data_IF_964505475261
#
_entry.id   IF_964505475261
#
_cell.length_a   1.000
_cell.length_b   1.000
_cell.length_c   1.000
_cell.angle_alpha   90.00
_cell.angle_beta   90.00
_cell.angle_gamma   90.00
#
_symmetry.space_group_name_H-M   'P 1'
#
loop_
_entity.id
_entity.type
_entity.pdbx_description
1 polymer ?
#
# COMPACT_ATOMS: atom_id res chain seq x y z
N UNK A 1 24.75 34.54 18.65
CA UNK A 1 24.23 33.42 17.62
C UNK A 1 24.35 32.25 18.37
N UNK A 2 22.99 31.54 18.67
CA UNK A 2 23.10 30.28 19.47
C UNK A 2 23.18 29.61 18.12
N UNK A 3 24.15 28.46 18.31
CA UNK A 3 23.80 27.59 17.56
C UNK A 3 22.68 26.61 17.39
N UNK A 4 21.87 25.43 16.85
CA UNK A 4 20.72 24.59 16.69
C UNK A 4 21.34 23.30 17.49
N UNK A 5 20.87 23.42 18.64
CA UNK A 5 20.95 22.16 19.43
C UNK A 5 20.91 20.87 18.69
N UNK A 6 22.08 19.81 18.90
CA UNK A 6 22.28 18.54 18.43
C UNK A 6 21.23 18.00 18.89
N UNK A 7 20.08 17.28 18.63
CA UNK A 7 19.07 16.44 18.96
C UNK A 7 19.84 15.64 20.34
N UNK A 8 18.92 16.40 21.22
CA UNK A 8 19.52 15.33 22.65
C UNK A 8 19.08 13.81 22.77
N UNK A 9 18.02 13.19 21.84
CA UNK A 9 18.10 11.87 21.97
C UNK A 9 17.92 11.24 20.27
N UNK A 10 18.98 10.65 20.00
CA UNK A 10 18.65 9.72 18.48
C UNK A 10 18.16 8.60 19.09
N UNK A 11 17.24 8.12 18.78
CA UNK A 11 15.99 6.86 18.88
C UNK A 11 16.57 6.00 18.73
N UNK A 12 16.64 4.81 19.10
CA UNK A 12 17.45 3.77 18.19
C UNK A 12 16.93 3.13 17.42
N UNK A 13 17.46 3.30 16.30
CA UNK A 13 16.60 3.27 15.09
C UNK A 13 17.33 2.13 14.55
N UNK A 14 16.44 1.07 14.06
CA UNK A 14 17.64 -0.02 13.42
C UNK A 14 18.39 -0.37 12.49
N UNK A 15 19.40 -0.77 11.91
CA UNK A 15 19.65 -1.18 10.70
C UNK A 15 19.03 -1.06 9.75
N UNK A 16 19.61 0.12 8.48
CA UNK A 16 18.90 0.44 7.48
C UNK A 16 18.75 -0.63 6.74
N UNK A 17 19.45 -2.24 6.82
CA UNK A 17 18.74 -3.02 5.83
C UNK A 17 17.74 -3.98 6.61
N UNK A 18 17.55 -3.84 8.22
CA UNK A 18 16.45 -4.03 8.43
C UNK A 18 15.10 -3.66 8.59
N UNK A 19 15.30 -2.17 8.30
CA UNK A 19 14.19 -1.25 8.24
C UNK A 19 13.83 -1.56 6.76
N UNK A 20 14.70 -1.73 6.03
CA UNK A 20 14.33 -1.90 4.38
C UNK A 20 13.53 -3.06 4.40
N UNK A 21 13.87 -4.33 5.16
CA UNK A 21 13.62 -5.56 4.87
C UNK A 21 12.08 -5.54 5.43
N UNK A 22 11.96 -4.69 6.60
CA UNK A 22 10.73 -4.36 7.50
C UNK A 22 9.45 -3.82 6.58
N UNK A 23 10.27 -2.88 5.51
CA UNK A 23 8.75 -2.22 4.55
C UNK A 23 8.58 -3.08 3.31
N UNK A 24 9.65 -3.73 2.96
CA UNK A 24 9.64 -4.40 1.57
C UNK A 24 8.13 -5.84 2.08
N UNK A 25 8.61 -6.14 3.41
CA UNK A 25 7.40 -6.99 4.05
C UNK A 25 6.16 -6.75 3.74
N UNK A 26 5.85 -5.15 4.53
CA UNK A 26 4.44 -5.07 4.15
C UNK A 26 3.84 -4.26 3.11
N UNK A 27 4.76 -4.10 1.74
CA UNK A 27 4.65 -3.90 0.76
C UNK A 27 3.88 -5.28 -0.31
N UNK A 28 4.78 -6.54 0.07
CA UNK A 28 4.54 -7.82 -0.34
C UNK A 28 3.25 -8.10 0.15
N UNK A 29 2.83 -7.88 1.68
CA UNK A 29 1.49 -8.18 1.92
C UNK A 29 0.31 -7.80 1.66
N UNK A 30 0.65 -6.11 1.29
CA UNK A 30 -0.30 -5.55 0.44
C UNK A 30 -0.39 -5.86 -0.69
N UNK A 31 0.46 -6.07 -1.49
CA UNK A 31 0.50 -6.79 -3.03
C UNK A 31 0.04 -7.86 -3.08
N UNK A 32 -0.17 -8.66 -1.91
CA UNK A 32 -0.91 -9.95 -1.75
C UNK A 32 -2.25 -9.84 -1.83
N UNK A 33 -3.05 -9.69 -0.79
CA UNK A 33 -4.07 -8.77 -0.57
C UNK A 33 -4.59 -8.22 -1.43
N UNK A 34 -3.80 -6.88 -2.60
CA UNK A 34 -4.65 -6.54 -3.40
C UNK A 34 -5.28 -7.26 -5.19
N UNK A 35 -3.90 -8.10 -4.64
CA UNK A 35 -4.00 -9.54 -5.91
C UNK A 35 -5.44 -10.18 -5.48
N UNK A 36 -5.90 -10.23 -4.24
CA UNK A 36 -6.88 -11.21 -4.06
C UNK A 36 -7.82 -10.40 -4.21
N UNK A 37 -8.00 -9.27 -3.79
CA UNK A 37 -9.16 -8.42 -4.07
C UNK A 37 -9.50 -8.13 -5.86
N UNK A 38 -8.37 -7.45 -6.46
CA UNK A 38 -8.72 -7.62 -8.04
C UNK A 38 -8.70 -8.86 -8.49
N UNK A 39 -8.83 -9.85 -8.31
CA UNK A 39 -9.60 -11.18 -8.27
C UNK A 39 -11.32 -11.21 -8.10
N UNK A 40 -11.76 -10.57 -6.97
CA UNK A 40 -12.86 -10.52 -6.67
C UNK A 40 -13.53 -9.35 -7.46
N UNK A 41 -13.10 -8.76 -7.64
CA UNK A 41 -13.65 -6.99 -8.21
C UNK A 41 -13.64 -7.55 -9.56
N UNK A 42 -13.70 -8.51 -10.12
CA UNK A 42 -13.67 -8.69 -11.71
C UNK A 42 -13.55 -8.14 -12.86
N UNK A 43 -12.69 -6.98 -12.68
CA UNK A 43 -12.08 -5.83 -13.62
C UNK A 43 -12.50 -6.49 -15.29
N UNK A 44 -12.57 -5.92 -16.24
CA UNK A 44 -12.99 -5.81 -17.17
C UNK A 44 -11.27 -6.25 -18.04
N UNK A 45 -11.20 -7.27 -19.24
CA UNK A 45 -10.21 -7.60 -19.67
C UNK A 45 -9.02 -6.00 -19.96
N UNK A 46 -9.18 -4.88 -20.13
CA UNK A 46 -7.97 -3.86 -20.26
C UNK A 46 -7.71 -3.65 -18.65
N UNK A 47 -7.67 -4.06 -17.66
CA UNK A 47 -7.23 -3.99 -16.69
C UNK A 47 -5.76 -4.38 -16.47
N UNK A 48 -4.82 -3.32 -16.04
CA UNK A 48 -3.19 -3.80 -16.24
C UNK A 48 -2.68 -4.73 -15.26
N UNK A 49 -1.93 -5.12 -15.86
CA UNK A 49 -1.11 -6.49 -15.38
C UNK A 49 -1.14 -6.24 -14.01
N UNK A 50 -1.33 -6.61 -12.90
CA UNK A 50 -0.77 -6.88 -11.44
C UNK A 50 0.31 -7.59 -11.08
N UNK A 51 1.89 -7.01 -10.77
CA UNK A 51 2.69 -7.92 -10.13
C UNK A 51 2.57 -9.13 -9.66
N UNK A 52 3.08 -10.39 -9.67
CA UNK A 52 3.17 -11.37 -8.81
C UNK A 52 4.61 -11.60 -7.92
N UNK A 53 5.49 -11.08 -8.86
CA UNK A 53 6.66 -11.07 -8.08
C UNK A 53 6.79 -10.25 -6.74
N UNK A 54 7.23 -11.10 -5.77
CA UNK A 54 7.73 -10.84 -4.26
C UNK A 54 8.57 -10.13 -4.48
N UNK A 55 8.00 -8.67 -3.52
CA UNK A 55 8.79 -7.65 -3.01
C UNK A 55 9.61 -8.09 -2.39
N UNK A 56 11.30 -8.21 -2.41
CA UNK A 56 12.19 -8.36 -2.36
C UNK A 56 13.58 -7.96 -2.13
N UNK A 57 13.35 -7.11 -2.92
CA UNK A 57 13.90 -5.29 -3.18
C UNK A 57 13.19 -4.27 -3.66
N UNK A 58 14.40 -3.03 -3.79
CA UNK A 58 13.52 -1.46 -4.02
C UNK A 58 12.77 -1.53 -5.30
N UNK A 59 14.02 -2.70 -6.31
CA UNK A 59 12.97 -2.41 -7.89
C UNK A 59 11.48 -2.91 -7.83
N UNK A 60 11.00 -4.45 -7.02
CA UNK A 60 10.46 -4.62 -7.05
C UNK A 60 9.54 -3.94 -6.00
N UNK A 61 9.73 -2.86 -5.61
CA UNK A 61 8.95 -2.09 -4.79
C UNK A 61 8.54 -0.72 -5.70
N UNK A 62 9.40 -0.74 -6.60
CA UNK A 62 8.94 0.66 -7.61
C UNK A 62 8.26 -0.08 -8.83
N UNK A 63 8.26 -1.53 -8.77
CA UNK A 63 7.34 -1.83 -9.79
C UNK A 63 5.64 -1.99 -9.55
N UNK A 64 5.66 -2.47 -8.49
CA UNK A 64 4.42 -2.12 -7.76
C UNK A 64 4.29 -0.82 -7.19
N UNK A 65 4.80 -0.02 -7.02
CA UNK A 65 3.95 1.69 -6.98
C UNK A 65 3.80 1.78 -8.87
N UNK A 66 4.46 1.70 -10.04
CA UNK A 66 3.79 1.63 -11.13
C UNK A 66 2.60 1.14 -11.55
N UNK A 67 2.76 0.08 -11.35
CA UNK A 67 1.26 -0.90 -11.10
C UNK A 67 0.12 -0.67 -10.59
N UNK A 68 0.28 0.33 -9.45
CA UNK A 68 -0.61 0.98 -8.52
C UNK A 68 -1.60 2.06 -8.93
N UNK A 69 -0.09 3.13 -10.06
CA UNK A 69 0.02 4.02 -10.58
C UNK A 69 -1.34 3.62 -11.73
N UNK A 70 -0.49 2.75 -12.52
CA UNK A 70 -1.51 2.18 -13.94
C UNK A 70 -2.86 1.73 -13.16
N UNK A 71 -3.26 1.20 -12.47
CA UNK A 71 -5.01 0.56 -11.73
C UNK A 71 -5.61 2.01 -11.61
N UNK A 72 -4.86 2.98 -11.12
CA UNK A 72 -5.59 4.53 -10.63
C UNK A 72 -5.83 5.14 -11.84
N UNK A 73 -5.01 4.82 -12.88
CA UNK A 73 -5.20 5.41 -14.34
C UNK A 73 -6.37 5.31 -14.95
N UNK A 74 -6.47 3.65 -15.28
CA UNK A 74 -7.47 3.10 -14.89
C UNK A 74 -8.80 2.73 -14.46
N UNK A 75 -8.45 2.89 -13.73
CA UNK A 75 -10.11 3.11 -12.35
C UNK A 75 -11.01 4.51 -13.01
N UNK A 76 -9.72 5.92 -13.41
CA UNK A 76 -10.49 7.40 -13.48
C UNK A 76 -10.85 7.52 -14.46
N UNK A 77 -9.85 6.64 -15.63
CA UNK A 77 -10.00 7.15 -16.79
C UNK A 77 -11.05 6.24 -17.96
N UNK A 78 -10.75 4.94 -17.44
CA UNK A 78 -11.61 3.89 -18.35
C UNK A 78 -12.79 4.20 -18.65
N UNK A 79 -13.52 4.05 -19.97
CA UNK A 79 -15.15 4.12 -20.09
C UNK A 79 -15.57 2.69 -21.02
N UNK A 80 -15.28 1.44 -20.67
CA UNK A 80 -16.13 0.40 -21.40
C UNK A 80 -17.41 -0.05 -20.88
N UNK A 81 -18.28 -0.28 -21.56
CA UNK A 81 -19.46 -0.64 -21.14
C UNK A 81 -19.80 -1.92 -20.08
N UNK A 82 -18.81 -2.81 -20.00
CA UNK A 82 -18.23 -4.00 -18.84
C UNK A 82 -17.98 -3.36 -17.57
N UNK A 83 -17.70 -1.85 -17.58
CA UNK A 83 -17.26 -2.10 -16.44
C UNK A 83 -18.07 -1.16 -15.89
N UNK A 84 -18.68 -1.97 -13.95
CA UNK A 84 -19.16 -0.91 -12.98
C UNK A 84 -18.33 -0.55 -12.46
N UNK A 85 -19.36 1.21 -12.09
CA UNK A 85 -18.47 2.07 -11.65
C UNK A 85 -18.15 1.92 -10.11
N UNK A 86 -18.78 1.42 -9.60
CA UNK A 86 -19.11 0.53 -7.90
C UNK A 86 -17.30 0.03 -7.80
N UNK A 87 -17.30 -1.04 -8.69
CA UNK A 87 -15.81 -1.86 -8.97
C UNK A 87 -14.55 -0.83 -9.17
N UNK A 88 -15.20 0.25 -10.01
CA UNK A 88 -13.82 1.25 -10.43
C UNK A 88 -13.59 1.78 -9.03
N UNK A 89 -14.47 2.13 -8.46
CA UNK A 89 -14.60 3.10 -6.87
C UNK A 89 -13.58 2.70 -6.01
N UNK A 90 -14.06 1.07 -5.65
CA UNK A 90 -13.01 -0.26 -4.70
C UNK A 90 -11.80 0.09 -5.98
N UNK A 91 -11.36 -0.10 -6.42
CA UNK A 91 -10.25 -0.43 -7.34
C UNK A 91 -9.64 0.69 -6.54
N UNK A 92 -10.16 2.00 -7.24
CA UNK A 92 -9.60 3.24 -7.32
C UNK A 92 -8.95 3.61 -5.24
N UNK A 93 -10.18 3.14 -4.92
CA UNK A 93 -9.60 3.20 -3.28
C UNK A 93 -8.97 2.36 -2.44
N UNK A 94 -9.07 1.55 -3.13
CA UNK A 94 -7.42 0.66 -2.89
C UNK A 94 -6.07 0.80 -3.11
N UNK A 95 -5.77 1.37 -4.15
CA UNK A 95 -4.97 1.79 -5.18
C UNK A 95 -4.55 2.78 -4.32
N UNK A 96 -5.43 4.05 -4.02
CA UNK A 96 -4.84 5.25 -3.41
C UNK A 96 -4.26 4.95 -2.01
N UNK A 97 -5.23 3.87 -1.38
CA UNK A 97 -4.59 3.62 0.00
C UNK A 97 -2.75 2.61 0.13
N UNK A 98 -2.86 1.93 -0.76
CA UNK A 98 -1.59 1.47 -1.20
C UNK A 98 -0.26 1.98 -1.33
N UNK A 99 -0.69 3.52 -2.58
CA UNK A 99 -0.01 4.45 -2.47
C UNK A 99 0.55 4.86 -1.20
N UNK A 100 -0.23 4.93 -0.69
CA UNK A 100 -0.40 5.42 1.32
C UNK A 100 0.85 4.74 1.81
N UNK A 101 0.64 3.68 1.82
CA UNK A 101 1.35 2.45 2.14
C UNK A 101 2.33 3.24 1.58
N UNK A 102 3.40 2.69 0.56
CA UNK A 102 4.19 2.99 -0.33
C UNK A 102 5.29 4.34 0.22
N UNK A 103 4.38 5.57 0.29
CA UNK A 103 5.10 6.53 0.67
C UNK A 103 5.62 6.73 2.11
N UNK A 104 4.91 5.84 3.16
CA UNK A 104 4.62 5.52 4.37
C UNK A 104 6.13 5.15 4.47
N UNK A 105 6.14 3.64 4.09
CA UNK A 105 7.52 3.19 3.82
C UNK A 105 8.35 3.38 2.96
N UNK A 106 8.63 4.44 2.11
CA UNK A 106 9.23 5.26 1.73
C UNK A 106 10.31 6.38 2.77
N UNK A 107 9.07 6.88 3.22
CA UNK A 107 9.54 7.88 4.63
C UNK A 107 10.27 7.58 5.60
N UNK A 108 9.70 6.40 6.01
CA UNK A 108 10.26 5.64 7.20
C UNK A 108 11.34 5.16 6.79
N UNK A 109 12.10 4.40 5.60
CA UNK A 109 13.91 3.73 5.23
C UNK A 109 14.41 4.86 5.07
N UNK A 110 13.84 6.56 4.88
CA UNK A 110 14.70 7.08 4.26
C UNK A 110 15.37 8.43 5.50
N UNK A 111 14.68 8.34 6.36
CA UNK A 111 14.19 9.30 7.44
C UNK A 111 12.97 8.49 8.79
N UNK A 112 13.52 7.48 9.33
CA UNK A 112 13.20 6.75 10.48
C UNK A 112 13.03 7.75 12.01
N UNK A 113 14.04 8.79 11.51
CA UNK A 113 13.92 9.97 12.99
C UNK A 113 13.10 10.39 12.88
N UNK A 114 11.97 10.70 11.96
CA UNK A 114 10.89 11.36 11.73
C UNK A 114 10.00 11.12 11.07
N UNK A 115 10.00 9.45 10.78
CA UNK A 115 8.62 8.50 10.33
C UNK A 115 9.16 7.13 10.71
N UNK A 116 8.14 7.17 11.65
CA UNK A 116 8.02 5.90 12.69
C UNK A 116 7.61 4.95 11.27
N UNK A 117 7.77 3.56 11.84
CA UNK A 117 7.08 2.85 11.32
C UNK A 117 5.95 2.26 11.54
N UNK A 118 5.34 2.97 12.88
CA UNK A 118 3.89 2.81 12.91
C UNK A 118 2.81 3.74 11.86
N UNK A 119 3.82 4.35 11.28
CA UNK A 119 2.86 4.74 10.13
C UNK A 119 2.23 3.61 8.96
N UNK A 120 3.88 2.99 8.76
CA UNK A 120 3.80 1.75 7.82
C UNK A 120 2.58 0.82 7.99
N UNK A 121 3.11 0.60 9.24
CA UNK A 121 1.84 -0.43 9.92
C UNK A 121 0.48 -0.13 9.89
N UNK A 122 0.07 1.60 10.75
CA UNK A 122 -1.15 1.87 10.08
C UNK A 122 -1.94 1.71 9.01
N UNK A 123 -1.03 2.68 7.81
CA UNK A 123 -1.67 2.22 6.32
C UNK A 123 -1.68 0.95 5.91
N UNK A 124 -0.55 0.22 6.31
CA UNK A 124 -1.01 -1.13 5.90
C UNK A 124 -1.82 -2.36 6.28
N UNK A 125 -2.66 -1.72 7.85
CA UNK A 125 -3.82 -2.10 8.51
C UNK A 125 -4.98 -1.50 7.57
N UNK A 126 -5.08 -0.09 7.60
CA UNK A 126 -6.28 0.54 6.63
C UNK A 126 -6.89 -0.15 5.43
N UNK A 127 -5.40 -0.77 4.77
CA UNK A 127 -5.28 -1.27 3.18
C UNK A 127 -6.10 -2.64 3.22
N UNK A 128 -4.99 -3.56 4.48
CA UNK A 128 -6.44 -4.73 4.90
C UNK A 128 -7.22 -4.96 5.31
N UNK A 129 -7.37 -4.15 6.05
CA UNK A 129 -9.01 -4.18 6.52
C UNK A 129 -9.62 -3.99 4.76
N UNK A 130 -10.16 -2.33 4.08
CA UNK A 130 -10.47 -2.21 3.22
C UNK A 130 -10.05 -3.65 2.26
N UNK A 131 -8.99 -3.51 1.57
CA UNK A 131 -9.10 -5.13 1.12
C UNK A 131 -10.03 -6.29 1.39
N UNK A 132 -10.40 -6.51 2.57
CA UNK A 132 -10.66 -7.78 3.62
C UNK A 132 -11.99 -7.47 3.11
N UNK A 133 -12.77 -6.43 3.17
CA UNK A 133 -14.17 -6.00 3.32
C UNK A 133 -14.58 -5.82 1.93
N UNK A 134 -13.48 -5.56 0.47
CA UNK A 134 -13.94 -5.47 -0.68
C UNK A 134 -14.17 -7.33 -0.95
N UNK A 135 -13.15 -7.68 -0.44
CA UNK A 135 -13.63 -9.27 -1.16
C UNK A 135 -14.56 -9.98 -0.21
N UNK A 136 -14.68 -9.77 1.01
CA UNK A 136 -15.77 -10.70 2.01
C UNK A 136 -17.04 -9.65 1.67
N UNK A 137 -17.32 -8.65 1.44
CA UNK A 137 -18.55 -7.94 2.12
C UNK A 137 -18.73 -7.50 3.19
N UNK A 138 -17.77 -7.97 4.44
CA UNK A 138 -17.84 -8.00 5.80
C UNK A 138 -17.97 -6.34 6.44
N UNK A 139 -18.92 -6.11 6.78
CA UNK A 139 -18.60 -4.51 7.44
C UNK A 139 -17.79 -4.21 8.95
N UNK A 140 -17.64 -5.52 9.21
CA UNK A 140 -16.68 -5.25 11.06
C UNK A 140 -15.47 -4.92 10.65
N UNK A 141 -14.84 -5.66 9.22
CA UNK A 141 -13.36 -5.71 9.06
C UNK A 141 -12.75 -3.75 8.95
N UNK A 142 -13.89 -2.82 8.30
CA UNK A 142 -14.05 -1.09 8.30
C UNK A 142 -13.40 -1.13 9.91
N UNK A 143 -14.30 -1.91 10.69
CA UNK A 143 -13.92 -1.53 12.26
C UNK A 143 -12.94 -1.96 12.57
N UNK A 144 -11.94 -2.09 12.01
CA UNK A 144 -10.66 -2.77 12.89
C UNK A 144 -11.30 -4.23 13.45
N UNK A 145 -12.17 -4.66 13.22
CA UNK A 145 -12.77 -6.37 13.86
C UNK A 145 -12.21 -7.65 12.63
N UNK A 146 -11.34 -8.16 13.16
CA UNK A 146 -10.69 -9.44 12.48
C UNK A 146 -11.47 -10.35 13.36
N UNK A 147 -12.35 -11.53 12.72
CA UNK A 147 -12.45 -12.75 13.63
C UNK A 147 -11.26 -13.74 13.69
#
# INVERSE_FOLDING_TARGET
MTAPADPTMLLPTLPADQRTRQVLHLLDTARRRMAQALTVLHLCEHAPTWPTTRINDTAAAIELRAATVALIKYARRHRCDACNPGRMRHTLRLAALLLDLWQSSKHHAQRPELHSVTLAHRAERLFGDTAGWVTTGDHRRLLGQTD
#
